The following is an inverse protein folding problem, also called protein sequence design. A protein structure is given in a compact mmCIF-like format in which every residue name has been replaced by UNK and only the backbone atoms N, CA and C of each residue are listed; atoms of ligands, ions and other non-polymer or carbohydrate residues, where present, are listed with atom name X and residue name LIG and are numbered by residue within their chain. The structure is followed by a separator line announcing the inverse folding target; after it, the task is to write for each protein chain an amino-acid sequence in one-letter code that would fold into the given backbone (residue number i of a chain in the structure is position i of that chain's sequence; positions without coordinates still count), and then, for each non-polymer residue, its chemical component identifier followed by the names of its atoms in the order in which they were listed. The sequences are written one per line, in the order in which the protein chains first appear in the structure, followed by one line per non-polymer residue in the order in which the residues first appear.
data_IF_046202226458
#
_entry.id   IF_046202226458
#
_cell.length_a   1.000
_cell.length_b   1.000
_cell.length_c   1.000
_cell.angle_alpha   90.00
_cell.angle_beta   90.00
_cell.angle_gamma   90.00
#
_symmetry.space_group_name_H-M   'P 1'
#
loop_
_entity.id
_entity.type
_entity.pdbx_description
1 polymer ?
#
# COMPACT_ATOMS: atom_id res chain seq x y z
N UNK A 1 9.52 -2.87 -46.63
CA UNK A 1 8.45 -2.47 -45.40
C UNK A 1 7.59 -1.42 -45.87
N UNK A 2 7.47 -0.54 -46.66
CA UNK A 2 6.60 0.74 -47.02
C UNK A 2 5.13 0.13 -47.77
N UNK A 3 5.17 -1.16 -48.56
CA UNK A 3 3.77 -1.73 -49.13
C UNK A 3 2.82 -2.21 -48.12
N UNK A 4 3.57 -2.83 -46.90
CA UNK A 4 2.63 -3.54 -45.38
C UNK A 4 1.76 -2.06 -44.85
N UNK A 5 2.54 -1.43 -44.48
CA UNK A 5 1.40 0.26 -44.66
C UNK A 5 1.01 0.60 -45.48
N UNK A 6 1.02 0.70 -46.44
CA UNK A 6 0.40 1.42 -47.33
C UNK A 6 -0.99 0.96 -48.15
N UNK A 7 -1.05 -0.59 -47.86
CA UNK A 7 -2.66 -1.05 -48.03
C UNK A 7 -3.37 -1.75 -46.96
N UNK A 8 -3.43 -1.07 -45.92
CA UNK A 8 -4.02 -1.05 -44.74
C UNK A 8 -4.83 0.32 -44.57
N UNK A 9 -6.68 0.11 -44.42
CA UNK A 9 -7.20 1.11 -44.35
C UNK A 9 -7.12 1.48 -42.61
N UNK A 10 -6.63 0.57 -41.51
CA UNK A 10 -6.85 0.50 -40.34
C UNK A 10 -5.37 1.10 -40.01
N UNK A 11 -5.52 2.01 -38.92
CA UNK A 11 -4.11 2.10 -38.10
C UNK A 11 -3.22 1.07 -38.08
N UNK A 12 -1.71 1.09 -38.02
CA UNK A 12 -0.90 -0.02 -37.82
C UNK A 12 -0.83 -0.66 -36.37
N UNK A 13 -1.29 -1.35 -36.05
CA UNK A 13 -0.78 -1.35 -34.62
C UNK A 13 0.01 -2.85 -34.44
N UNK A 14 1.72 -2.55 -34.03
CA UNK A 14 2.63 -3.67 -33.70
C UNK A 14 2.12 -4.60 -33.19
N UNK A 15 2.11 -5.67 -33.42
CA UNK A 15 1.86 -6.76 -32.32
C UNK A 15 3.06 -6.29 -31.18
N UNK A 16 2.89 -6.75 -30.33
CA UNK A 16 3.14 -6.71 -29.16
C UNK A 16 4.41 -7.47 -29.21
N UNK A 17 5.93 -6.94 -28.41
CA UNK A 17 6.88 -8.21 -28.71
C UNK A 17 6.83 -9.34 -27.55
N UNK A 18 6.86 -10.02 -27.81
CA UNK A 18 7.35 -11.02 -26.91
C UNK A 18 8.10 -10.80 -25.86
N UNK A 19 8.33 -10.51 -24.55
CA UNK A 19 9.25 -9.93 -23.75
C UNK A 19 10.28 -11.11 -23.17
N UNK A 20 10.85 -10.44 -22.38
CA UNK A 20 12.32 -11.45 -21.87
C UNK A 20 11.24 -12.37 -20.86
N UNK A 21 11.76 -13.89 -21.08
CA UNK A 21 11.34 -14.89 -20.29
C UNK A 21 11.28 -14.76 -19.06
N UNK A 22 10.54 -14.87 -18.12
CA UNK A 22 10.70 -15.03 -16.59
C UNK A 22 11.31 -16.43 -15.98
N UNK A 23 12.12 -15.29 -14.93
CA UNK A 23 13.29 -16.04 -14.46
C UNK A 23 12.17 -16.89 -13.31
N UNK A 24 11.20 -16.92 -13.39
CA UNK A 24 10.17 -17.61 -12.30
C UNK A 24 9.49 -18.49 -12.72
N UNK A 25 9.48 -19.75 -12.34
CA UNK A 25 8.38 -20.64 -12.89
C UNK A 25 6.70 -20.52 -12.20
N UNK A 26 5.25 -20.79 -13.06
CA UNK A 26 4.54 -20.87 -12.81
C UNK A 26 4.27 -21.66 -11.07
N UNK A 27 4.88 -23.06 -10.80
CA UNK A 27 4.78 -23.21 -9.67
C UNK A 27 5.25 -22.35 -8.65
N UNK A 28 6.67 -21.79 -8.93
CA UNK A 28 7.24 -21.34 -7.49
C UNK A 28 6.55 -19.82 -7.66
N UNK A 29 6.01 -19.21 -8.41
CA UNK A 29 4.90 -18.05 -8.19
C UNK A 29 3.56 -18.37 -7.56
N UNK A 30 2.83 -19.08 -7.78
CA UNK A 30 2.09 -20.31 -6.56
C UNK A 30 2.27 -19.98 -5.55
N UNK A 31 3.83 -20.56 -5.04
CA UNK A 31 4.20 -20.79 -3.45
C UNK A 31 4.69 -19.30 -2.72
N UNK A 32 5.35 -18.50 -3.77
CA UNK A 32 5.33 -17.34 -3.35
C UNK A 32 4.34 -16.28 -2.93
N UNK A 33 3.14 -16.60 -3.87
CA UNK A 33 1.70 -16.22 -3.51
C UNK A 33 1.33 -16.88 -2.17
N UNK A 34 1.56 -18.02 -1.94
CA UNK A 34 0.80 -18.63 -1.13
C UNK A 34 1.64 -18.51 0.45
N UNK A 35 2.83 -18.25 0.26
CA UNK A 35 3.73 -17.85 1.38
C UNK A 35 3.20 -16.39 1.88
N UNK A 36 2.81 -15.56 0.75
CA UNK A 36 2.67 -14.32 1.08
C UNK A 36 1.23 -13.91 2.01
N UNK A 37 0.26 -14.89 1.42
CA UNK A 37 -1.30 -14.84 1.81
C UNK A 37 -1.59 -15.93 2.78
N UNK A 38 -1.28 -16.82 2.87
CA UNK A 38 -1.98 -17.45 4.09
C UNK A 38 -0.97 -17.56 5.43
N UNK A 39 0.49 -17.58 4.62
CA UNK A 39 1.39 -17.43 6.40
C UNK A 39 1.90 -16.56 6.70
N UNK A 40 1.00 -15.00 5.90
CA UNK A 40 1.10 -13.79 6.16
C UNK A 40 2.97 -13.19 6.25
N UNK A 41 4.04 -13.75 5.23
CA UNK A 41 4.84 -13.65 5.48
C UNK A 41 5.43 -12.61 4.67
N UNK A 42 7.01 -11.48 4.99
CA UNK A 42 7.05 -10.22 4.52
C UNK A 42 7.91 -10.63 2.96
N UNK A 43 8.18 -9.95 2.66
CA UNK A 43 9.00 -10.42 1.27
C UNK A 43 10.29 -10.73 1.62
N UNK A 44 10.58 -10.29 2.47
CA UNK A 44 12.14 -10.87 2.74
C UNK A 44 12.27 -12.44 3.26
N UNK A 45 11.25 -13.06 4.23
CA UNK A 45 11.13 -13.78 5.10
C UNK A 45 10.88 -15.08 3.33
N UNK A 46 9.89 -14.20 2.81
CA UNK A 46 9.41 -15.43 1.79
C UNK A 46 10.92 -15.67 0.69
N UNK A 47 11.97 -14.23 0.77
CA UNK A 47 13.06 -14.37 -0.52
C UNK A 47 13.78 -16.01 0.15
N UNK A 48 14.08 -15.34 1.63
CA UNK A 48 14.88 -16.29 2.37
C UNK A 48 13.96 -17.79 2.61
N UNK A 49 12.87 -18.37 2.35
CA UNK A 49 12.17 -19.68 2.41
C UNK A 49 12.25 -20.27 1.09
N UNK A 50 11.82 -19.12 0.27
CA UNK A 50 11.27 -19.41 -1.24
C UNK A 50 12.55 -20.28 -1.95
N UNK A 51 13.66 -20.37 -1.38
CA UNK A 51 14.95 -21.62 -1.96
C UNK A 51 14.96 -21.20 -3.23
N UNK A 52 14.62 -20.29 -3.98
CA UNK A 52 15.13 -19.96 -5.09
C UNK A 52 16.00 -18.93 -5.00
N UNK A 53 16.97 -18.55 -6.29
CA UNK A 53 17.82 -18.11 -6.15
C UNK A 53 17.35 -16.36 -6.89
N UNK A 54 16.63 -15.83 -6.31
CA UNK A 54 15.51 -14.65 -6.70
C UNK A 54 15.93 -13.44 -5.82
N UNK A 55 15.77 -12.17 -6.41
CA UNK A 55 16.03 -10.93 -5.48
C UNK A 55 14.36 -10.72 -5.14
N UNK A 56 14.73 -10.26 -4.03
CA UNK A 56 13.10 -9.43 -3.16
C UNK A 56 12.14 -8.66 -4.00
N UNK A 57 13.49 -7.81 -4.99
CA UNK A 57 12.21 -7.04 -6.09
C UNK A 57 11.35 -8.35 -6.99
N UNK A 58 12.12 -9.01 -7.13
CA UNK A 58 11.30 -10.30 -8.16
C UNK A 58 9.84 -10.70 -7.06
N UNK A 59 10.28 -10.92 -6.31
CA UNK A 59 9.21 -11.70 -5.43
C UNK A 59 8.17 -10.74 -4.90
N UNK A 60 8.69 -9.37 -4.90
CA UNK A 60 7.42 -7.79 -4.52
C UNK A 60 6.70 -7.95 -5.66
N UNK A 61 7.63 -7.91 -7.07
CA UNK A 61 7.09 -7.78 -8.40
C UNK A 61 5.96 -9.23 -8.46
N UNK A 62 5.81 -10.37 -8.34
CA UNK A 62 5.30 -11.48 -8.56
C UNK A 62 3.91 -11.14 -7.48
N UNK A 63 4.22 -10.84 -6.30
CA UNK A 63 3.16 -10.80 -5.28
C UNK A 63 2.06 -9.40 -5.89
N UNK A 64 2.06 -8.36 -6.81
CA UNK A 64 1.87 -7.48 -7.02
C UNK A 64 1.21 -7.52 -8.58
N UNK A 65 2.15 -8.66 -9.36
CA UNK A 65 1.31 -9.05 -10.64
C UNK A 65 0.18 -9.92 -10.63
N UNK A 66 -0.08 -10.61 -9.40
CA UNK A 66 -0.83 -11.91 -8.77
C UNK A 66 -2.14 -11.24 -8.98
N UNK A 67 -2.66 -10.10 -8.94
CA UNK A 67 -3.78 -8.91 -8.58
C UNK A 67 -4.60 -9.73 -7.18
N UNK A 68 -4.08 -10.85 -6.93
CA UNK A 68 -4.98 -11.60 -5.65
C UNK A 68 -4.61 -10.91 -4.37
N UNK A 69 -3.42 -9.78 -4.45
CA UNK A 69 -3.47 -8.97 -2.86
C UNK A 69 -3.00 -7.69 -2.86
N UNK A 70 -4.08 -7.13 -2.76
CA UNK A 70 -4.27 -5.81 -2.69
C UNK A 70 -3.27 -5.28 -1.46
N UNK A 71 -2.49 -3.42 -2.38
CA UNK A 71 -1.42 -3.07 -0.98
C UNK A 71 -2.48 -2.45 -0.08
N UNK A 72 -2.54 -2.51 1.29
CA UNK A 72 -3.33 -1.76 1.92
C UNK A 72 -2.46 -0.55 2.58
N UNK A 73 -2.76 0.44 2.77
CA UNK A 73 -2.19 1.23 3.25
C UNK A 73 -2.33 1.16 5.04
N UNK A 74 -1.44 1.26 5.81
CA UNK A 74 -1.91 0.84 6.95
C UNK A 74 -2.47 2.33 7.78
N UNK A 75 -3.59 1.86 8.09
CA UNK A 75 -4.39 3.48 8.99
C UNK A 75 -3.40 3.51 10.39
N UNK A 76 -2.71 4.84 10.14
CA UNK A 76 -2.53 5.33 11.34
C UNK A 76 -2.88 5.81 12.60
N UNK A 77 -4.17 5.39 12.33
CA UNK A 77 -5.21 5.87 13.69
C UNK A 77 -5.34 4.65 14.33
N UNK A 78 -5.54 4.80 15.63
CA UNK A 78 -5.93 3.64 16.69
C UNK A 78 -7.57 2.99 16.14
N UNK A 79 -7.75 2.06 15.72
CA UNK A 79 -9.13 1.90 15.67
C UNK A 79 -10.28 1.95 17.06
N UNK A 80 -10.56 2.72 16.56
CA UNK A 80 -12.14 3.40 17.11
C UNK A 80 -12.28 2.04 17.46
N UNK A 81 -13.20 1.96 19.20
CA UNK A 81 -14.00 0.98 19.89
C UNK A 81 -15.57 1.14 19.54
N UNK A 82 -16.70 1.03 19.94
CA UNK A 82 -18.05 1.08 19.61
C UNK A 82 -18.39 1.80 20.45
N UNK A 83 -17.94 1.61 21.58
CA UNK A 83 -17.95 2.49 23.25
C UNK A 83 -17.11 4.11 22.71
N UNK A 84 -15.97 4.30 22.18
CA UNK A 84 -15.26 5.35 21.86
C UNK A 84 -16.26 6.49 20.75
N UNK A 85 -16.39 5.67 19.56
CA UNK A 85 -17.77 6.18 18.69
C UNK A 85 -18.79 6.62 19.41
N UNK A 86 -19.41 6.05 20.52
CA UNK A 86 -20.56 6.71 21.13
C UNK A 86 -20.62 8.23 22.15
N UNK A 87 -19.38 7.69 22.60
CA UNK A 87 -19.00 8.97 23.79
C UNK A 87 -18.75 10.19 23.02
N UNK A 88 -18.25 10.00 21.40
CA UNK A 88 -17.21 11.11 20.79
C UNK A 88 -18.80 12.02 19.70
N UNK A 89 -19.85 10.97 19.52
CA UNK A 89 -20.91 11.40 19.15
C UNK A 89 -21.32 12.19 19.58
N UNK A 90 -21.48 11.46 21.20
CA UNK A 90 -22.55 12.48 22.22
C UNK A 90 -22.33 13.37 22.37
N UNK A 91 -20.68 13.69 22.86
CA UNK A 91 -20.11 14.85 22.74
C UNK A 91 -20.42 15.76 21.98
N UNK A 92 -20.18 15.47 21.06
CA UNK A 92 -19.87 16.35 19.57
C UNK A 92 -21.64 16.57 19.74
N UNK A 93 -22.55 15.71 19.78
CA UNK A 93 -23.99 16.30 19.64
C UNK A 93 -24.28 17.18 20.52
N UNK A 94 -24.19 17.32 21.82
CA UNK A 94 -23.94 18.31 22.97
C UNK A 94 -23.40 19.79 22.87
N UNK A 95 -22.25 19.45 22.10
CA UNK A 95 -21.44 20.97 22.00
C UNK A 95 -21.90 21.46 20.37
N UNK A 96 -22.23 20.96 19.71
CA UNK A 96 -22.73 21.53 18.57
C UNK A 96 -23.74 22.88 18.53
N UNK A 97 -24.29 22.77 19.37
CA UNK A 97 -25.16 24.63 19.75
C UNK A 97 -24.45 24.78 20.09
N UNK A 98 -23.30 25.32 21.23
CA UNK A 98 -22.73 25.75 22.21
C UNK A 98 -22.28 27.26 21.90
N UNK A 99 -22.59 27.91 20.33
CA UNK A 99 -22.83 29.02 20.09
C UNK A 99 -21.32 30.24 20.39
N UNK A 100 -21.82 30.70 21.33
CA UNK A 100 -21.08 32.06 22.16
C UNK A 100 -20.32 31.00 23.92
N UNK A 101 -20.93 30.34 23.82
CA UNK A 101 -19.91 29.58 25.34
C UNK A 101 -18.63 28.77 24.80
N UNK A 102 -18.24 28.89 22.93
CA UNK A 102 -16.85 28.45 22.63
C UNK A 102 -16.31 29.85 23.17
N UNK A 103 -16.46 31.00 23.28
CA UNK A 103 -15.54 32.12 23.89
C UNK A 103 -15.06 32.11 25.39
N UNK A 104 -15.31 31.01 26.08
CA UNK A 104 -15.47 31.19 27.34
C UNK A 104 -14.55 29.68 27.60
N UNK A 105 -13.65 29.08 26.22
CA UNK A 105 -13.52 27.81 26.00
C UNK A 105 -11.80 27.92 26.05
N UNK A 106 -10.94 26.95 26.20
CA UNK A 106 -9.23 27.43 26.42
C UNK A 106 -9.19 25.98 25.75
N UNK A 107 -8.62 25.58 24.99
CA UNK A 107 -7.75 24.74 24.53
C UNK A 107 -6.54 24.55 24.98
N UNK A 108 -5.71 23.02 25.75
CA UNK A 108 -4.67 23.15 25.60
C UNK A 108 -4.55 21.61 25.60
N UNK A 109 -3.17 21.09 25.21
CA UNK A 109 -2.85 19.74 24.61
C UNK A 109 -0.92 19.65 24.99
N UNK A 110 -0.62 18.47 25.12
CA UNK A 110 0.69 18.77 25.84
C UNK A 110 1.39 17.89 24.20
N UNK A 111 2.35 18.59 23.59
CA UNK A 111 3.17 18.24 22.65
C UNK A 111 4.62 18.29 23.08
N UNK A 112 5.26 16.83 23.23
CA UNK A 112 6.60 16.59 23.55
C UNK A 112 7.27 16.89 22.42
N UNK A 113 8.01 18.06 22.49
CA UNK A 113 8.98 18.93 21.85
C UNK A 113 10.17 17.99 21.73
N UNK A 114 10.49 17.65 20.31
CA UNK A 114 11.80 17.17 19.61
C UNK A 114 12.72 18.45 19.97
N UNK A 115 13.81 18.01 21.04
CA UNK A 115 14.92 18.97 20.66
C UNK A 115 15.73 18.66 19.43
N UNK A 116 15.79 19.59 19.04
CA UNK A 116 16.67 20.15 17.52
C UNK A 116 18.00 20.56 18.27
N UNK A 117 19.07 19.58 18.63
CA UNK A 117 20.29 19.87 18.91
C UNK A 117 20.55 21.17 18.15
N UNK A 118 20.73 22.26 18.62
CA UNK A 118 21.21 23.40 17.61
C UNK A 118 23.10 23.26 17.83
N UNK A 119 23.62 22.09 17.64
CA UNK A 119 24.92 21.59 17.54
C UNK A 119 25.26 21.56 16.11
N UNK A 120 25.92 22.50 15.51
CA UNK A 120 26.18 21.72 13.89
C UNK A 120 26.34 23.51 13.22
N UNK A 121 27.23 24.45 13.45
CA UNK A 121 28.25 25.22 13.55
C UNK A 121 29.43 24.65 13.22
#
# INVERSE_FOLDING_TARGET
MIYRVVTRKTPYETKPRSGKPHVTDIPSNRRIQRMASSQKMSVREITGASRLQISKNTVHRRIIESGYMIHAKMVRRLPLSKLHISKRLQWARNHMSYGDKWMAVLFSDEKNGTSMDLTGI
#
